data_IF_138043011323
#
_entry.id   IF_138043011323
#
_cell.length_a   1.000
_cell.length_b   1.000
_cell.length_c   1.000
_cell.angle_alpha   90.00
_cell.angle_beta   90.00
_cell.angle_gamma   90.00
#
_symmetry.space_group_name_H-M   'P 1'
#
loop_
_entity.id
_entity.type
_entity.pdbx_description
1 polymer ?
#
# COMPACT_ATOMS: atom_id res chain seq x y z
N UNK A 1 -36.01 -15.14 18.67
CA UNK A 1 -37.30 -15.05 17.19
C UNK A 1 -36.55 -14.47 16.16
N UNK A 2 -37.25 -14.78 15.53
CA UNK A 2 -36.93 -14.06 14.15
C UNK A 2 -37.98 -13.16 13.74
N UNK A 3 -37.42 -11.67 12.69
CA UNK A 3 -38.47 -10.89 12.39
C UNK A 3 -39.78 -11.41 11.67
N UNK A 4 -39.32 -12.40 11.01
CA UNK A 4 -39.93 -13.03 10.41
C UNK A 4 -41.44 -13.82 10.46
N UNK A 5 -41.50 -14.10 11.80
CA UNK A 5 -42.62 -14.95 12.52
C UNK A 5 -43.13 -14.27 13.81
N UNK A 6 -43.29 -12.86 13.23
CA UNK A 6 -44.17 -12.44 14.71
C UNK A 6 -45.56 -11.73 14.35
N UNK A 7 -46.46 -12.51 14.84
CA UNK A 7 -47.93 -11.98 14.71
C UNK A 7 -48.20 -10.73 15.21
N UNK A 8 -48.91 -10.06 14.43
CA UNK A 8 -49.43 -8.91 14.77
C UNK A 8 -50.15 -8.41 16.00
N UNK A 9 -49.77 -7.52 16.80
CA UNK A 9 -49.84 -7.03 18.18
C UNK A 9 -51.66 -6.76 18.46
N UNK A 10 -52.53 -6.50 17.41
CA UNK A 10 -54.05 -6.71 17.33
C UNK A 10 -54.03 -7.96 17.47
N UNK A 11 -53.86 -8.80 17.13
CA UNK A 11 -53.93 -10.32 17.23
C UNK A 11 -53.90 -10.95 18.16
N UNK A 12 -52.75 -10.80 19.19
CA UNK A 12 -52.58 -10.70 20.04
C UNK A 12 -53.41 -10.61 21.34
N UNK A 13 -54.13 -8.94 21.24
CA UNK A 13 -54.77 -8.45 22.11
C UNK A 13 -56.29 -8.85 21.97
N UNK A 14 -56.68 -9.41 20.25
CA UNK A 14 -57.42 -10.44 20.28
C UNK A 14 -57.99 -11.49 20.96
N UNK A 15 -56.90 -12.59 21.07
CA UNK A 15 -57.07 -13.47 21.87
C UNK A 15 -56.67 -13.27 23.21
N UNK A 16 -56.42 -12.41 23.80
CA UNK A 16 -56.61 -11.84 24.92
C UNK A 16 -57.84 -11.74 25.22
N UNK A 17 -58.70 -10.88 24.56
CA UNK A 17 -60.10 -10.65 24.99
C UNK A 17 -60.89 -12.01 24.79
N UNK A 18 -60.65 -13.07 24.12
CA UNK A 18 -61.18 -14.55 24.51
C UNK A 18 -61.24 -15.14 25.60
N UNK A 19 -60.10 -15.32 26.22
CA UNK A 19 -59.39 -16.29 27.01
C UNK A 19 -59.02 -14.75 28.68
N UNK A 20 -59.86 -14.29 29.13
CA UNK A 20 -58.87 -13.10 29.80
C UNK A 20 -58.54 -13.56 31.54
N UNK A 21 -57.15 -13.88 31.64
CA UNK A 21 -56.60 -14.05 33.11
C UNK A 21 -57.34 -13.01 33.87
N UNK A 22 -57.51 -11.98 33.36
CA UNK A 22 -57.89 -10.89 34.71
C UNK A 22 -58.99 -10.19 34.19
N UNK A 23 -60.57 -10.13 34.84
CA UNK A 23 -61.32 -9.22 34.04
C UNK A 23 -61.29 -8.05 33.96
N UNK A 24 -60.66 -7.50 34.92
CA UNK A 24 -60.59 -5.91 34.93
C UNK A 24 -59.36 -5.02 34.30
N UNK A 25 -58.46 -5.72 33.62
CA UNK A 25 -57.31 -5.33 33.12
C UNK A 25 -57.65 -4.68 31.76
N UNK A 26 -57.03 -3.17 31.57
CA UNK A 26 -56.66 -3.64 30.03
C UNK A 26 -55.90 -4.59 29.02
N UNK A 27 -56.33 -5.31 28.23
CA UNK A 27 -55.06 -6.63 27.66
C UNK A 27 -54.61 -5.98 26.59
N UNK A 28 -54.36 -4.69 26.43
CA UNK A 28 -52.96 -4.14 25.41
C UNK A 28 -52.27 -3.51 26.49
N UNK A 29 -52.66 -3.42 27.52
CA UNK A 29 -51.32 -2.87 29.20
C UNK A 29 -51.13 -4.23 29.29
N UNK A 30 -51.82 -4.91 29.99
CA UNK A 30 -51.58 -6.48 30.25
C UNK A 30 -50.15 -7.16 29.55
N UNK A 31 -50.78 -6.88 27.93
CA UNK A 31 -49.67 -7.65 27.46
C UNK A 31 -48.31 -6.72 26.96
N UNK A 32 -48.58 -5.54 27.14
CA UNK A 32 -47.45 -4.61 27.08
C UNK A 32 -46.50 -4.97 28.46
N UNK A 33 -46.93 -5.05 29.45
CA UNK A 33 -46.56 -5.02 30.67
C UNK A 33 -45.65 -6.71 30.64
N UNK A 34 -46.33 -7.45 30.56
CA UNK A 34 -46.22 -8.85 30.24
C UNK A 34 -44.88 -9.30 29.25
N UNK A 35 -44.68 -8.49 28.10
CA UNK A 35 -43.74 -7.94 26.99
C UNK A 35 -42.35 -7.69 27.51
N UNK A 36 -43.01 -6.87 28.50
CA UNK A 36 -41.51 -6.13 28.68
C UNK A 36 -41.02 -6.95 29.97
N UNK A 37 -41.64 -6.92 30.96
CA UNK A 37 -41.26 -8.22 31.89
C UNK A 37 -40.65 -9.71 31.15
N UNK A 38 -40.75 -9.90 30.16
CA UNK A 38 -40.50 -11.33 29.73
C UNK A 38 -38.96 -10.88 28.92
N UNK A 39 -39.24 -9.44 28.31
CA UNK A 39 -37.58 -9.14 27.49
C UNK A 39 -36.91 -8.93 28.68
N UNK A 40 -37.48 -8.41 29.68
CA UNK A 40 -36.44 -7.91 30.54
C UNK A 40 -34.97 -7.77 31.20
N UNK A 41 -35.51 -9.77 31.28
CA UNK A 41 -34.24 -10.64 31.39
C UNK A 41 -33.04 -10.94 30.51
N UNK A 42 -33.89 -10.60 29.07
CA UNK A 42 -33.25 -10.50 27.59
C UNK A 42 -32.07 -9.11 27.48
N UNK A 43 -32.46 -7.71 27.88
CA UNK A 43 -31.97 -6.88 27.25
C UNK A 43 -31.19 -6.66 27.73
N UNK A 44 -29.77 -6.10 27.75
CA UNK A 44 -28.66 -5.82 28.19
C UNK A 44 -28.31 -4.29 28.74
N UNK A 45 -29.58 -4.13 28.98
CA UNK A 45 -29.62 -2.45 29.68
C UNK A 45 -31.00 -2.50 30.88
N UNK A 46 -30.90 -1.79 31.94
CA UNK A 46 -32.29 -1.77 32.66
C UNK A 46 -33.29 -0.34 31.87
N UNK A 47 -34.21 -0.97 31.70
CA UNK A 47 -35.12 0.09 31.06
C UNK A 47 -35.82 0.86 31.89
N UNK A 48 -35.79 2.47 31.42
CA UNK A 48 -36.13 3.32 32.17
C UNK A 48 -37.62 3.42 31.62
N UNK A 49 -38.85 3.66 33.32
CA UNK A 49 -39.88 3.07 33.09
C UNK A 49 -40.62 4.25 32.65
N UNK A 50 -41.06 4.63 30.99
CA UNK A 50 -41.82 6.14 30.66
C UNK A 50 -42.77 4.99 30.06
N UNK A 51 -44.33 5.57 30.67
CA UNK A 51 -45.20 5.07 30.22
C UNK A 51 -45.66 6.45 29.12
N UNK A 52 -45.99 5.45 27.89
CA UNK A 52 -47.26 6.05 27.00
C UNK A 52 -47.60 5.49 26.64
N UNK A 53 -49.16 5.00 26.00
CA UNK A 53 -49.89 4.20 25.27
C UNK A 53 -49.61 4.58 23.72
N UNK A 54 -49.07 3.98 23.22
CA UNK A 54 -48.38 4.00 21.21
C UNK A 54 -49.45 2.49 20.73
N UNK A 55 -50.01 2.76 19.59
CA UNK A 55 -50.60 1.82 19.12
C UNK A 55 -49.55 1.01 18.43
N UNK A 56 -48.68 -0.17 19.29
CA UNK A 56 -48.24 -1.00 18.66
C UNK A 56 -48.37 -1.84 17.44
N UNK A 57 -47.58 -2.01 16.57
CA UNK A 57 -47.75 -2.94 15.69
C UNK A 57 -47.51 -4.36 15.56
N UNK A 58 -46.06 -4.48 16.31
CA UNK A 58 -45.71 -5.72 16.86
C UNK A 58 -44.96 -5.41 18.06
N UNK A 59 -45.03 -6.91 18.42
CA UNK A 59 -44.33 -6.82 19.97
C UNK A 59 -43.16 -6.39 20.15
N UNK A 60 -41.97 -6.56 18.82
CA UNK A 60 -40.29 -5.69 19.27
C UNK A 60 -40.97 -4.32 18.60
N UNK A 61 -42.04 -3.55 18.39
CA UNK A 61 -42.09 -2.35 18.10
C UNK A 61 -42.79 -1.68 19.78
N UNK A 62 -43.19 -2.65 20.92
CA UNK A 62 -43.22 -2.37 22.20
C UNK A 62 -41.59 -2.18 22.96
N UNK A 63 -40.81 -2.99 22.19
CA UNK A 63 -39.29 -2.90 23.10
C UNK A 63 -38.79 -1.87 22.53
N UNK A 64 -38.93 -1.49 21.26
CA UNK A 64 -38.03 -0.43 20.50
C UNK A 64 -39.05 0.40 21.49
N UNK A 65 -39.98 1.09 21.73
CA UNK A 65 -40.30 1.93 22.29
C UNK A 65 -39.99 2.29 23.71
N UNK A 66 -39.93 1.21 24.25
CA UNK A 66 -39.59 0.89 25.66
C UNK A 66 -38.06 1.34 25.65
N UNK A 67 -37.37 1.48 24.42
CA UNK A 67 -35.74 1.45 24.63
C UNK A 67 -35.63 3.44 24.10
N UNK A 68 -36.59 4.01 23.62
CA UNK A 68 -36.37 5.45 23.33
C UNK A 68 -37.16 6.43 24.33
N UNK A 69 -36.16 7.44 24.61
CA UNK A 69 -36.77 8.47 25.61
C UNK A 69 -38.29 8.98 24.80
N UNK A 70 -38.67 9.54 25.79
CA UNK A 70 -40.08 10.42 25.35
C UNK A 70 -38.93 11.58 24.10
N UNK A 71 -39.65 11.77 23.26
CA UNK A 71 -39.27 12.24 22.27
C UNK A 71 -40.38 13.52 22.81
N UNK A 72 -39.39 14.84 23.05
CA UNK A 72 -40.44 16.13 23.01
C UNK A 72 -40.84 16.25 21.33
N UNK A 73 -41.83 17.10 21.11
CA UNK A 73 -41.97 17.52 19.79
C UNK A 73 -41.48 18.72 19.94
N UNK A 74 -40.75 18.72 19.47
CA UNK A 74 -39.87 19.93 19.05
C UNK A 74 -40.26 20.86 17.91
N UNK A 75 -40.97 21.64 17.33
CA UNK A 75 -41.37 22.16 16.52
C UNK A 75 -40.41 22.14 15.73
N UNK A 76 -41.27 21.72 14.25
CA UNK A 76 -40.55 21.30 12.76
C UNK A 76 -40.26 22.66 12.00
N UNK A 77 -39.02 23.27 12.58
CA UNK A 77 -38.56 24.75 11.95
C UNK A 77 -36.97 24.34 11.66
N UNK A 78 -37.29 23.95 10.51
CA UNK A 78 -35.70 23.49 9.70
C UNK A 78 -35.27 22.23 9.45
N UNK A 79 -36.02 21.71 8.57
CA UNK A 79 -35.45 20.16 8.31
C UNK A 79 -33.98 20.94 7.45
N UNK A 80 -32.99 21.13 8.37
CA UNK A 80 -31.45 20.93 7.22
C UNK A 80 -31.17 19.17 6.78
N UNK A 81 -31.07 19.26 5.74
CA UNK A 81 -30.61 17.70 5.48
C UNK A 81 -29.04 17.03 6.42
N UNK A 82 -29.04 16.36 7.45
CA UNK A 82 -28.14 16.27 8.14
C UNK A 82 -27.26 14.95 7.49
N UNK A 83 -26.32 15.10 6.95
CA UNK A 83 -25.55 14.34 6.82
C UNK A 83 -25.23 13.03 7.58
N UNK A 84 -25.51 11.99 7.31
CA UNK A 84 -25.05 10.57 8.02
C UNK A 84 -23.57 11.12 8.40
N UNK A 85 -23.62 10.03 9.93
CA UNK A 85 -21.60 9.63 10.32
C UNK A 85 -21.25 9.16 9.59
N UNK A 86 -19.89 9.33 9.24
CA UNK A 86 -19.04 8.65 7.85
C UNK A 86 -18.81 7.13 8.99
N UNK A 87 -18.33 6.18 8.30
CA UNK A 87 -17.76 4.91 8.80
C UNK A 87 -16.97 4.96 9.79
N UNK A 88 -16.43 3.67 11.02
CA UNK A 88 -15.60 4.20 12.19
C UNK A 88 -14.11 4.24 11.10
N UNK A 89 -14.13 3.42 10.22
CA UNK A 89 -12.58 3.62 9.57
C UNK A 89 -12.30 5.21 8.93
N UNK A 90 -13.47 5.56 9.23
CA UNK A 90 -13.06 6.93 8.19
C UNK A 90 -12.98 7.64 9.34
N UNK A 91 -13.94 7.71 10.25
CA UNK A 91 -13.74 8.29 11.63
C UNK A 91 -12.34 8.49 12.10
N UNK A 92 -11.38 7.17 12.17
CA UNK A 92 -10.55 7.25 12.64
C UNK A 92 -9.22 7.85 11.95
N UNK A 93 -9.59 7.58 10.46
CA UNK A 93 -8.70 8.33 9.57
C UNK A 93 -8.84 10.16 9.90
N UNK A 94 -9.76 10.47 9.76
CA UNK A 94 -9.76 12.52 10.66
C UNK A 94 -9.23 12.40 12.30
N UNK A 95 -9.08 11.33 12.57
CA UNK A 95 -8.16 10.95 14.07
C UNK A 95 -9.14 11.11 15.33
N UNK A 96 -10.67 10.88 14.65
CA UNK A 96 -11.14 10.35 16.26
C UNK A 96 -10.96 9.10 16.83
N UNK A 97 -10.69 9.42 18.42
CA UNK A 97 -10.60 8.49 18.59
C UNK A 97 -11.94 7.66 19.89
N UNK A 98 -11.61 6.34 19.57
CA UNK A 98 -12.97 5.66 20.15
C UNK A 98 -12.31 5.06 21.69
N UNK A 99 -13.47 5.75 22.56
CA UNK A 99 -12.88 5.38 23.52
C UNK A 99 -14.25 4.53 24.54
N UNK A 100 -14.37 3.82 25.81
CA UNK A 100 -14.78 2.96 26.41
C UNK A 100 -15.48 3.90 27.40
N UNK A 101 -16.89 3.95 26.82
CA UNK A 101 -17.35 4.82 28.42
C UNK A 101 -17.84 4.52 29.89
N UNK A 102 -18.29 5.37 30.10
CA UNK A 102 -18.19 5.11 32.55
C UNK A 102 -20.24 4.55 32.24
N UNK A 103 -20.72 4.70 31.53
CA UNK A 103 -22.34 4.74 31.94
C UNK A 103 -23.16 3.19 31.12
N UNK A 104 -23.68 2.46 31.55
CA UNK A 104 -24.20 1.63 30.92
C UNK A 104 -25.62 1.91 30.09
N UNK A 105 -25.63 2.83 29.87
CA UNK A 105 -27.09 3.75 28.80
C UNK A 105 -26.84 2.90 27.26
N UNK A 106 -27.85 2.67 26.33
CA UNK A 106 -27.08 2.51 24.96
C UNK A 106 -27.10 3.60 24.37
N UNK A 107 -27.75 4.81 24.97
CA UNK A 107 -28.10 6.12 24.29
C UNK A 107 -26.92 7.02 24.49
N UNK A 108 -26.28 6.46 25.68
CA UNK A 108 -25.31 7.73 25.74
C UNK A 108 -23.75 7.57 25.49
N UNK A 109 -24.10 7.92 24.04
CA UNK A 109 -23.12 8.28 23.37
C UNK A 109 -22.75 9.27 23.58
N UNK A 110 -21.18 9.66 23.91
CA UNK A 110 -21.42 11.15 23.86
C UNK A 110 -19.62 11.68 22.96
N UNK A 111 -19.78 12.83 22.43
CA UNK A 111 -18.73 13.26 21.34
C UNK A 111 -18.36 14.53 22.19
N UNK A 112 -16.80 14.60 22.72
CA UNK A 112 -15.85 15.55 22.69
C UNK A 112 -14.74 15.31 22.54
N UNK A 113 -14.35 16.79 21.95
CA UNK A 113 -13.05 16.94 21.20
C UNK A 113 -12.35 15.78 20.97
N UNK A 114 -13.08 15.13 19.52
CA UNK A 114 -12.04 14.11 19.02
C UNK A 114 -12.55 13.10 19.59
N UNK A 115 -12.80 12.66 20.51
CA UNK A 115 -12.90 11.48 21.34
C UNK A 115 -14.41 11.01 21.19
N UNK A 116 -15.07 10.25 20.47
CA UNK A 116 -16.19 9.45 20.81
C UNK A 116 -15.70 8.28 21.78
N UNK A 117 -17.13 8.49 22.66
CA UNK A 117 -17.29 7.45 23.99
C UNK A 117 -18.23 7.08 23.59
N UNK A 118 -17.89 5.51 23.32
CA UNK A 118 -19.00 4.29 23.53
C UNK A 118 -18.99 4.10 24.51
N UNK A 119 -20.47 3.28 25.03
CA UNK A 119 -20.92 2.86 26.87
C UNK A 119 -20.64 1.31 26.15
N UNK A 120 -20.17 0.97 27.15
CA UNK A 120 -20.03 -1.13 26.98
C UNK A 120 -21.09 -1.23 26.85
N UNK A 121 -21.57 -2.73 25.90
CA UNK A 121 -22.81 -3.21 26.04
C UNK A 121 -22.33 -4.84 26.31
N UNK A 122 -22.68 -5.70 27.28
CA UNK A 122 -23.08 -6.53 27.71
C UNK A 122 -23.73 -7.23 26.80
N UNK A 123 -23.28 -8.30 25.96
CA UNK A 123 -24.11 -9.24 25.63
C UNK A 123 -24.09 -10.46 25.91
N UNK A 124 -25.12 -11.12 26.24
CA UNK A 124 -25.33 -12.17 26.76
C UNK A 124 -26.23 -13.13 25.49
N UNK A 125 -25.98 -14.11 25.33
CA UNK A 125 -26.44 -15.55 24.40
C UNK A 125 -28.05 -15.39 24.00
N UNK A 126 -28.58 -14.80 25.54
CA UNK A 126 -30.26 -14.55 25.23
C UNK A 126 -30.13 -13.23 24.33
N UNK A 127 -28.64 -12.26 23.93
CA UNK A 127 -29.75 -10.44 23.40
C UNK A 127 -29.01 -10.65 22.36
N UNK A 128 -28.29 -11.91 21.74
CA UNK A 128 -27.84 -12.37 20.50
C UNK A 128 -28.58 -11.98 19.26
N UNK A 129 -29.89 -13.18 19.53
CA UNK A 129 -31.10 -12.58 18.41
C UNK A 129 -32.01 -11.57 18.50
N UNK A 130 -32.03 -11.09 19.68
CA UNK A 130 -32.69 -9.57 19.74
C UNK A 130 -32.14 -8.64 19.35
N UNK A 131 -31.35 -8.20 18.94
CA UNK A 131 -30.52 -7.11 18.43
C UNK A 131 -30.07 -7.39 16.91
N UNK A 132 -30.34 -8.37 16.18
CA UNK A 132 -30.52 -8.18 14.80
C UNK A 132 -31.59 -7.90 13.98
N UNK A 133 -32.67 -8.55 15.23
CA UNK A 133 -34.34 -8.47 14.79
C UNK A 133 -34.71 -6.89 14.86
N UNK A 134 -34.12 -6.40 15.95
CA UNK A 134 -33.91 -4.83 16.77
C UNK A 134 -33.51 -3.76 15.22
N UNK A 135 -32.36 -4.45 14.46
CA UNK A 135 -31.68 -3.76 13.69
C UNK A 135 -32.60 -4.00 11.99
N UNK A 136 -32.79 -4.95 11.90
CA UNK A 136 -33.73 -5.59 10.63
C UNK A 136 -35.16 -4.89 10.72
N UNK A 137 -35.93 -4.82 11.86
CA UNK A 137 -36.99 -3.86 12.20
C UNK A 137 -36.81 -2.55 11.72
N UNK A 138 -36.35 -1.84 12.07
CA UNK A 138 -35.62 -0.57 11.83
C UNK A 138 -35.51 -0.49 10.45
N UNK A 139 -34.75 -1.11 10.00
CA UNK A 139 -34.54 -1.53 8.10
C UNK A 139 -35.60 -1.34 7.60
N UNK A 140 -36.52 -2.63 7.91
CA UNK A 140 -37.98 -2.82 7.24
C UNK A 140 -38.53 -1.80 7.45
N UNK A 141 -39.09 -0.93 8.52
CA UNK A 141 -39.88 -0.88 8.93
C UNK A 141 -40.31 0.86 8.57
N UNK A 142 -38.75 1.39 8.49
CA UNK A 142 -38.46 2.93 8.52
C UNK A 142 -38.23 2.64 6.51
N UNK A 143 -39.49 3.19 5.75
CA UNK A 143 -39.71 2.47 4.26
C UNK A 143 -38.33 3.42 3.53
N UNK A 144 -37.13 3.11 3.78
CA UNK A 144 -36.32 3.80 2.90
C UNK A 144 -34.97 2.74 1.90
N UNK A 145 -35.40 1.51 2.63
CA UNK A 145 -34.71 0.21 2.54
C UNK A 145 -34.26 -0.19 0.94
N UNK A 146 -35.35 0.30 0.22
CA UNK A 146 -35.36 0.04 -1.57
C UNK A 146 -34.16 1.19 -2.22
N UNK A 147 -33.98 2.50 -1.58
CA UNK A 147 -33.06 3.42 -1.95
C UNK A 147 -31.68 3.00 -1.39
N UNK A 148 -32.10 2.23 -0.10
CA UNK A 148 -30.57 2.14 1.22
C UNK A 148 -29.52 1.18 0.24
N UNK A 149 -30.03 0.08 -0.43
CA UNK A 149 -29.10 -1.02 -0.62
C UNK A 149 -27.81 -0.53 -2.37
N UNK A 150 -29.53 0.58 -2.68
CA UNK A 150 -28.90 1.33 -4.22
C UNK A 150 -27.62 1.98 -4.20
N UNK A 151 -27.69 2.70 -2.67
CA UNK A 151 -26.85 4.03 -2.25
C UNK A 151 -25.80 3.86 -1.31
N UNK A 152 -25.22 2.58 -1.13
CA UNK A 152 -24.53 2.25 0.21
C UNK A 152 -23.18 2.67 0.42
N UNK A 153 -22.90 3.11 -1.47
CA UNK A 153 -21.80 3.71 -2.03
C UNK A 153 -21.31 5.42 -1.63
N UNK A 154 -22.85 5.37 -1.46
CA UNK A 154 -22.59 7.44 -1.28
C UNK A 154 -23.31 8.18 0.11
N UNK A 155 -22.64 8.50 0.38
CA UNK A 155 -23.08 9.87 1.60
C UNK A 155 -24.91 9.80 1.92
N UNK A 156 -25.38 9.39 2.67
CA UNK A 156 -26.71 9.52 2.48
C UNK A 156 -26.83 10.81 3.61
N UNK A 157 -28.53 11.13 2.81
CA UNK A 157 -29.36 12.62 3.95
C UNK A 157 -29.85 11.61 4.56
N UNK A 158 -30.69 12.13 5.37
CA UNK A 158 -31.61 11.68 6.69
C UNK A 158 -32.40 12.83 6.70
N UNK A 159 -33.55 12.93 6.37
CA UNK A 159 -34.89 14.15 6.64
C UNK A 159 -35.23 14.13 7.99
N UNK A 160 -35.02 13.61 9.24
CA UNK A 160 -35.67 13.16 10.15
C UNK A 160 -35.05 13.66 11.31
N UNK A 161 -35.21 14.31 12.56
CA UNK A 161 -34.69 14.50 13.75
C UNK A 161 -34.44 13.28 14.53
N UNK A 162 -33.86 12.71 14.69
CA UNK A 162 -33.40 11.20 15.26
C UNK A 162 -33.07 11.46 16.96
N UNK A 163 -33.23 10.88 17.70
CA UNK A 163 -32.22 11.05 18.87
C UNK A 163 -30.81 11.59 18.80
N UNK A 164 -29.87 11.34 17.79
CA UNK A 164 -28.44 11.08 17.76
C UNK A 164 -28.06 12.60 16.82
N UNK A 165 -29.14 13.23 16.45
CA UNK A 165 -29.09 14.27 15.07
C UNK A 165 -28.24 15.20 16.04
N UNK A 166 -27.92 15.83 17.10
CA UNK A 166 -27.22 17.30 17.80
C UNK A 166 -25.53 16.05 17.50
N UNK A 167 -25.49 15.22 17.90
CA UNK A 167 -24.70 14.20 17.94
C UNK A 167 -23.82 13.79 16.67
N UNK A 168 -24.36 13.77 15.75
CA UNK A 168 -24.05 13.57 14.44
C UNK A 168 -23.55 15.07 13.57
N UNK A 169 -24.33 16.04 14.17
CA UNK A 169 -24.25 17.14 13.87
C UNK A 169 -22.88 17.84 14.35
N UNK A 170 -22.29 17.43 15.56
CA UNK A 170 -21.22 17.66 16.63
C UNK A 170 -19.57 16.31 15.54
N UNK A 171 -20.28 15.92 15.27
CA UNK A 171 -18.66 14.68 14.35
C UNK A 171 -18.91 15.04 13.37
N UNK A 172 -20.03 15.94 12.74
CA UNK A 172 -19.61 16.10 10.95
C UNK A 172 -18.63 17.29 11.07
N UNK A 173 -19.50 18.69 11.85
CA UNK A 173 -18.82 19.78 12.22
C UNK A 173 -17.16 19.51 12.58
N UNK A 174 -16.91 18.39 13.06
CA UNK A 174 -15.58 18.33 13.43
C UNK A 174 -14.57 17.77 12.37
N UNK A 175 -14.93 16.39 11.24
CA UNK A 175 -14.79 15.92 10.39
C UNK A 175 -14.63 17.08 9.03
N UNK A 176 -15.26 18.22 9.44
CA UNK A 176 -15.82 19.32 8.38
C UNK A 176 -14.69 20.22 8.47
N UNK A 177 -13.22 20.85 9.20
CA UNK A 177 -12.97 21.25 10.10
C UNK A 177 -11.68 20.83 9.06
N UNK A 178 -10.77 22.33 8.20
CA UNK A 178 -9.74 22.10 7.50
C UNK A 178 -8.85 21.07 7.72
N UNK A 179 -8.27 21.33 9.02
CA UNK A 179 -7.48 20.51 10.03
C UNK A 179 -7.40 19.41 9.79
N UNK A 180 -8.77 18.71 10.15
CA UNK A 180 -9.21 17.15 10.41
C UNK A 180 -9.12 16.91 8.71
N UNK A 181 -9.43 17.25 7.78
CA UNK A 181 -9.55 17.04 6.05
C UNK A 181 -7.97 16.10 5.91
N UNK A 182 -7.07 17.61 6.01
CA UNK A 182 -5.95 17.55 5.94
C UNK A 182 -5.33 16.43 5.96
N UNK A 183 -5.05 16.66 7.82
CA UNK A 183 -4.80 15.10 8.39
C UNK A 183 -5.21 13.62 7.91
N UNK A 184 -6.14 13.70 7.48
CA UNK A 184 -7.15 12.00 6.87
C UNK A 184 -6.28 11.98 5.74
N UNK A 185 -6.43 13.26 4.30
CA UNK A 185 -5.67 12.78 3.27
C UNK A 185 -4.49 12.64 3.44
N UNK A 186 -3.77 13.40 4.05
CA UNK A 186 -1.89 12.93 4.18
C UNK A 186 -1.89 11.79 5.05
N UNK A 187 -2.51 11.37 5.58
CA UNK A 187 -2.52 9.80 6.07
C UNK A 187 -2.51 8.42 5.44
N UNK A 188 -3.76 9.09 4.13
CA UNK A 188 -4.54 7.86 4.12
C UNK A 188 -3.14 8.11 2.50
N UNK A 189 -2.93 8.75 1.81
CA UNK A 189 -2.28 8.66 0.45
C UNK A 189 -1.09 8.93 1.14
N UNK A 190 0.32 9.19 1.77
CA UNK A 190 1.15 9.26 2.34
C UNK A 190 2.22 8.16 3.34
N UNK A 191 0.95 7.87 5.03
CA UNK A 191 1.91 6.92 5.33
C UNK A 191 0.99 5.63 5.35
N UNK A 192 0.33 5.32 4.46
CA UNK A 192 -0.38 4.04 4.54
C UNK A 192 1.20 3.06 3.72
N UNK A 193 2.11 3.06 3.39
CA UNK A 193 3.24 2.59 2.35
C UNK A 193 4.44 3.20 3.30
N UNK A 194 5.07 2.18 4.01
CA UNK A 194 7.01 2.67 4.29
C UNK A 194 7.66 2.54 3.00
N UNK A 195 7.33 3.13 1.61
CA UNK A 195 8.05 3.19 0.47
C UNK A 195 7.47 4.89 -0.28
N UNK A 196 6.13 5.42 0.58
CA UNK A 196 5.74 6.39 0.37
C UNK A 196 6.07 7.87 1.53
N UNK A 197 6.75 7.25 2.64
CA UNK A 197 7.63 7.95 3.68
C UNK A 197 9.30 7.98 3.13
N UNK A 198 9.77 6.75 2.22
CA UNK A 198 10.98 7.23 1.82
C UNK A 198 10.78 8.01 0.82
N UNK A 199 9.78 8.26 -0.18
CA UNK A 199 9.44 9.01 -0.97
C UNK A 199 9.25 10.28 -0.44
N UNK A 200 8.59 10.63 0.39
CA UNK A 200 8.68 12.02 0.71
C UNK A 200 9.95 12.61 1.71
N UNK A 201 10.87 11.61 2.04
CA UNK A 201 12.10 11.89 2.60
C UNK A 201 13.19 12.09 1.04
N UNK A 202 12.90 11.64 0.62
CA UNK A 202 13.61 11.77 -0.66
C UNK A 202 13.28 12.74 -1.78
N UNK A 203 11.84 13.37 -1.61
CA UNK A 203 11.32 14.62 -1.90
C UNK A 203 11.55 15.69 -1.16
N UNK A 204 11.94 15.16 0.37
CA UNK A 204 12.43 16.67 0.97
C UNK A 204 14.29 16.56 0.83
N UNK A 205 14.65 15.44 0.27
CA UNK A 205 16.50 15.73 0.33
C UNK A 205 16.31 16.23 -0.82
N UNK A 206 15.25 16.22 -1.95
CA UNK A 206 15.37 16.61 -3.33
C UNK A 206 15.16 18.17 -2.83
N UNK A 207 13.90 18.16 -2.47
CA UNK A 207 13.51 19.78 -1.92
C UNK A 207 15.06 20.67 -1.42
N UNK A 208 16.14 19.97 -0.95
CA UNK A 208 17.36 20.51 -0.45
C UNK A 208 17.87 20.64 -1.40
N UNK A 209 18.13 19.94 -2.39
CA UNK A 209 18.90 20.12 -4.02
C UNK A 209 18.69 20.97 -4.61
N UNK A 210 16.76 20.87 -4.74
CA UNK A 210 16.02 21.83 -5.60
C UNK A 210 16.12 23.45 -5.15
N UNK A 211 17.25 23.76 -4.16
CA UNK A 211 17.11 25.49 -4.27
C UNK A 211 18.52 25.42 -5.81
N UNK A 212 18.03 25.63 -6.79
CA UNK A 212 17.95 26.03 -7.91
C UNK A 212 19.35 25.45 -8.44
N UNK A 213 20.41 24.50 -8.27
CA UNK A 213 21.36 24.57 -8.56
C UNK A 213 21.59 22.93 -8.95
N UNK A 214 21.01 22.11 -8.25
CA UNK A 214 21.84 20.91 -8.56
C UNK A 214 21.49 19.74 -9.85
N UNK A 215 20.58 20.00 -10.65
CA UNK A 215 19.54 19.50 -11.95
C UNK A 215 20.61 19.96 -12.80
N UNK A 216 20.90 21.28 -12.77
CA UNK A 216 21.75 21.76 -13.89
C UNK A 216 23.32 21.45 -13.36
N UNK A 217 23.59 20.90 -12.64
CA UNK A 217 24.99 20.62 -12.13
C UNK A 217 25.02 19.51 -12.51
N UNK A 218 24.19 18.53 -12.35
CA UNK A 218 24.73 16.91 -12.63
C UNK A 218 24.36 16.88 -14.58
N UNK A 219 24.08 17.62 -15.04
CA UNK A 219 24.46 17.91 -16.77
C UNK A 219 25.54 18.49 -16.66
N UNK A 220 26.13 19.24 -16.03
CA UNK A 220 27.55 20.11 -16.47
C UNK A 220 28.35 18.87 -15.97
N UNK A 221 28.02 18.46 -14.74
CA UNK A 221 29.28 16.61 -14.72
C UNK A 221 28.69 15.94 -15.60
N UNK A 222 27.99 15.47 -16.33
CA UNK A 222 27.85 14.62 -17.18
C UNK A 222 28.95 15.18 -18.37
N UNK A 223 28.36 15.76 -18.94
CA UNK A 223 28.84 16.80 -19.71
C UNK A 223 30.71 17.11 -19.71
N UNK A 224 30.74 17.58 -18.78
CA UNK A 224 32.23 17.44 -18.51
C UNK A 224 33.04 16.25 -17.87
N UNK A 225 32.46 15.00 -17.59
CA UNK A 225 32.69 13.53 -17.81
C UNK A 225 32.94 12.98 -19.35
N UNK A 226 32.18 13.34 -20.06
CA UNK A 226 31.90 13.43 -21.24
C UNK A 226 33.20 13.45 -22.87
N UNK A 227 33.57 15.16 -22.63
CA UNK A 227 34.56 16.08 -23.32
C UNK A 227 35.19 16.90 -22.23
N UNK A 228 34.34 18.10 -22.17
CA UNK A 228 35.54 19.44 -20.96
C UNK A 228 34.41 20.23 -20.29
N UNK A 229 34.79 20.66 -19.60
CA UNK A 229 33.60 21.65 -18.78
C UNK A 229 33.36 22.36 -19.40
N UNK A 230 33.52 23.31 -20.57
CA UNK A 230 32.92 24.39 -21.33
C UNK A 230 31.97 23.71 -22.13
N UNK A 231 31.88 22.42 -22.26
CA UNK A 231 31.02 21.56 -23.25
C UNK A 231 29.42 20.90 -22.24
N UNK A 232 29.64 20.64 -20.78
CA UNK A 232 29.34 20.37 -20.04
C UNK A 232 28.19 21.63 -19.74
N UNK A 233 28.79 22.70 -19.60
CA UNK A 233 28.42 24.34 -19.52
C UNK A 233 27.59 24.93 -20.64
N UNK A 234 27.80 24.53 -21.59
CA UNK A 234 27.07 24.72 -23.08
C UNK A 234 25.98 23.55 -22.93
N UNK A 235 26.19 22.67 -22.60
CA UNK A 235 24.97 21.35 -22.62
C UNK A 235 23.58 21.73 -22.04
N UNK A 236 24.32 22.11 -20.37
CA UNK A 236 23.33 22.21 -19.30
C UNK A 236 22.12 23.46 -20.22
N UNK A 237 22.82 24.67 -20.20
CA UNK A 237 22.38 26.38 -21.14
C UNK A 237 21.52 25.50 -22.16
N UNK A 238 21.46 24.81 -23.30
CA UNK A 238 20.86 24.26 -23.73
C UNK A 238 19.44 23.14 -23.24
N UNK A 239 19.72 22.47 -22.51
CA UNK A 239 18.50 21.50 -21.86
C UNK A 239 17.68 22.52 -21.02
N UNK A 240 18.04 23.30 -20.14
CA UNK A 240 17.48 24.46 -19.13
C UNK A 240 16.27 25.24 -20.22
N UNK A 241 16.70 25.31 -21.53
CA UNK A 241 15.62 26.56 -22.63
C UNK A 241 14.77 25.26 -23.43
N UNK A 242 15.33 23.90 -23.47
CA UNK A 242 15.00 23.20 -23.89
C UNK A 242 13.23 22.90 -24.09
N UNK A 243 12.32 23.61 -25.04
CA UNK A 243 10.50 23.69 -24.77
C UNK A 243 10.12 22.16 -24.76
N UNK A 244 10.78 21.25 -25.29
CA UNK A 244 10.69 19.78 -25.14
C UNK A 244 10.35 19.30 -23.55
N UNK A 245 11.51 19.53 -22.93
CA UNK A 245 11.86 19.35 -21.36
C UNK A 245 10.94 20.45 -20.65
N UNK A 246 11.00 21.60 -21.11
CA UNK A 246 10.40 22.67 -20.10
C UNK A 246 8.36 21.75 -20.39
N UNK A 247 8.58 21.98 -21.64
CA UNK A 247 6.75 21.28 -21.42
C UNK A 247 6.12 20.50 -19.98
N UNK A 248 7.30 19.59 -20.29
CA UNK A 248 6.97 18.19 -18.91
C UNK A 248 7.57 18.24 -17.45
N UNK A 249 7.84 19.77 -17.31
CA UNK A 249 8.29 20.05 -15.87
C UNK A 249 8.00 21.40 -15.63
N UNK A 250 6.75 21.97 -16.28
CA UNK A 250 5.85 23.15 -15.82
C UNK A 250 5.71 23.07 -13.90
N UNK A 251 5.99 24.27 -13.99
CA UNK A 251 5.49 24.89 -12.35
C UNK A 251 4.08 24.55 -11.81
N UNK A 252 3.73 23.56 -11.56
CA UNK A 252 2.19 22.65 -10.92
C UNK A 252 2.02 21.34 -11.67
N UNK A 253 2.74 21.20 -12.72
CA UNK A 253 2.21 19.97 -13.37
C UNK A 253 3.45 18.61 -12.26
N UNK A 254 2.21 17.87 -11.06
CA UNK A 254 2.89 17.22 -10.51
C UNK A 254 2.92 15.72 -11.62
N UNK A 255 3.68 15.40 -12.23
CA UNK A 255 3.87 14.24 -13.59
C UNK A 255 5.30 13.36 -13.16
N UNK A 256 5.34 12.48 -13.30
CA UNK A 256 6.75 11.78 -12.86
C UNK A 256 7.72 11.49 -13.88
N UNK A 257 7.17 12.37 -15.34
CA UNK A 257 8.12 12.43 -16.05
C UNK A 257 9.76 13.10 -15.65
N UNK A 258 9.69 14.38 -14.86
CA UNK A 258 10.61 15.32 -14.55
C UNK A 258 11.45 14.67 -14.09
N UNK A 259 10.86 14.06 -12.92
CA UNK A 259 11.90 13.07 -11.96
C UNK A 259 12.48 11.79 -12.72
N UNK A 260 11.80 10.96 -13.66
CA UNK A 260 12.41 10.10 -14.33
C UNK A 260 13.45 10.83 -15.22
N UNK A 261 13.53 11.74 -15.77
CA UNK A 261 14.36 12.12 -16.79
C UNK A 261 15.64 12.55 -15.70
N UNK A 262 15.86 12.93 -14.93
CA UNK A 262 16.65 13.58 -13.58
C UNK A 262 17.23 12.18 -13.14
N UNK A 263 16.74 10.96 -12.95
CA UNK A 263 16.97 9.49 -12.62
C UNK A 263 17.81 8.81 -13.50
N UNK A 264 17.27 9.02 -14.80
CA UNK A 264 18.03 8.66 -16.02
C UNK A 264 19.23 9.15 -16.40
N UNK A 265 19.15 10.85 -15.59
CA UNK A 265 21.33 10.89 -16.57
C UNK A 265 21.91 10.76 -15.38
N UNK A 266 21.11 10.71 -14.37
CA UNK A 266 21.84 10.28 -12.86
C UNK A 266 22.68 8.66 -12.99
N UNK A 267 21.64 7.93 -13.57
CA UNK A 267 22.22 6.94 -13.59
C UNK A 267 23.30 6.70 -14.94
N UNK A 268 23.02 7.14 -16.16
CA UNK A 268 23.88 7.43 -16.94
C UNK A 268 25.05 7.99 -16.56
N UNK A 269 25.43 9.18 -15.66
CA UNK A 269 26.35 9.58 -15.58
C UNK A 269 27.29 8.99 -14.48
N UNK A 270 26.52 8.02 -13.24
CA UNK A 270 27.05 7.26 -12.45
C UNK A 270 27.39 6.35 -13.44
N UNK A 271 27.21 5.40 -14.57
CA UNK A 271 27.44 4.37 -15.11
C UNK A 271 28.90 4.48 -16.01
N UNK A 272 28.87 5.57 -16.54
CA UNK A 272 30.08 6.52 -17.54
C UNK A 272 31.33 6.90 -16.63
N UNK A 273 30.71 7.30 -15.74
CA UNK A 273 31.68 7.46 -14.21
C UNK A 273 32.60 6.42 -13.71
N UNK A 274 31.79 5.09 -13.39
CA UNK A 274 32.28 3.63 -13.11
C UNK A 274 33.08 3.17 -14.19
N UNK A 275 32.55 3.17 -15.48
CA UNK A 275 33.65 3.09 -16.59
C UNK A 275 34.99 3.64 -16.55
N UNK A 276 34.97 5.04 -16.27
CA UNK A 276 35.95 5.36 -16.48
C UNK A 276 37.55 5.43 -15.49
N UNK A 277 36.49 5.77 -14.36
CA UNK A 277 37.32 5.16 -13.09
C UNK A 277 37.38 3.38 -12.22
N UNK A 278 36.34 2.49 -13.06
CA UNK A 278 36.83 1.44 -13.07
C UNK A 278 36.46 0.72 -11.05
N UNK A 279 35.66 1.87 -10.37
CA UNK A 279 35.42 1.57 -9.06
C UNK A 279 34.32 0.72 -9.07
N UNK A 280 34.15 0.03 -8.27
CA UNK A 280 32.96 -0.80 -7.79
C UNK A 280 31.57 0.07 -6.85
N UNK A 281 32.26 1.17 -5.67
CA UNK A 281 31.87 1.97 -5.41
C UNK A 281 30.36 3.17 -6.65
N UNK A 282 31.34 3.47 -7.56
CA UNK A 282 30.53 3.84 -8.75
C UNK A 282 29.69 3.67 -9.53
N UNK A 283 29.89 2.07 -9.19
CA UNK A 283 28.88 0.86 -10.10
C UNK A 283 27.63 0.67 -9.13
N UNK A 284 27.82 0.64 -7.64
CA UNK A 284 26.44 0.35 -6.66
C UNK A 284 25.98 1.72 -6.56
N UNK A 285 26.60 2.79 -7.05
CA UNK A 285 25.96 4.13 -7.04
C UNK A 285 25.31 4.08 -8.16
N UNK A 286 25.40 3.55 -9.43
CA UNK A 286 24.92 3.70 -10.28
C UNK A 286 23.75 2.48 -10.46
N UNK A 287 23.87 1.52 -10.23
CA UNK A 287 22.55 0.43 -9.31
C UNK A 287 21.42 1.23 -8.68
N UNK A 288 22.02 1.60 -7.74
CA UNK A 288 21.24 2.66 -7.08
C UNK A 288 20.70 3.69 -7.72
N UNK A 289 20.63 4.32 -8.49
CA UNK A 289 20.25 5.03 -9.80
C UNK A 289 19.52 4.62 -10.71
N UNK A 290 19.58 3.18 -11.14
CA UNK A 290 18.70 2.28 -11.89
C UNK A 290 17.41 2.10 -10.98
N UNK A 291 17.81 1.57 -9.97
CA UNK A 291 17.08 1.27 -8.83
C UNK A 291 15.73 2.62 -8.86
N UNK A 292 15.95 3.93 -8.52
CA UNK A 292 15.10 4.78 -8.51
C UNK A 292 14.49 4.90 -9.46
N UNK A 293 15.07 4.74 -11.06
CA UNK A 293 14.52 5.33 -11.74
C UNK A 293 13.25 4.04 -12.19
N UNK A 294 13.74 2.99 -11.69
CA UNK A 294 12.86 1.71 -11.70
C UNK A 294 11.85 2.12 -11.13
N UNK A 295 11.72 2.51 -9.82
CA UNK A 295 10.66 3.31 -9.18
C UNK A 295 10.01 4.50 -9.31
N UNK A 296 10.53 5.14 -9.99
CA UNK A 296 10.29 6.38 -10.34
C UNK A 296 9.30 6.32 -11.86
N UNK A 297 9.47 5.58 -12.82
CA UNK A 297 8.96 5.84 -14.24
C UNK A 297 9.37 4.38 -14.76
N UNK A 298 7.75 4.03 -15.68
CA UNK A 298 8.52 2.54 -16.54
C UNK A 298 9.59 3.02 -17.74
N UNK A 299 9.76 4.42 -17.95
CA UNK A 299 11.72 3.62 -19.12
C UNK A 299 12.73 3.65 -18.72
N UNK A 300 12.53 2.87 -17.15
CA UNK A 300 13.48 1.89 -16.94
C UNK A 300 13.96 0.87 -17.85
N UNK A 301 13.53 -0.06 -18.90
CA UNK A 301 13.18 -0.68 -20.28
C UNK A 301 14.19 0.03 -21.05
N UNK A 302 14.48 1.43 -20.77
CA UNK A 302 15.28 1.86 -22.12
C UNK A 302 16.70 2.14 -21.40
N UNK A 303 16.98 2.00 -20.19
CA UNK A 303 18.23 2.16 -19.43
C UNK A 303 18.70 0.76 -20.09
N UNK A 304 18.20 -0.48 -19.14
CA UNK A 304 18.48 -1.78 -19.23
C UNK A 304 18.70 -2.02 -20.80
N UNK A 305 18.19 -1.62 -21.83
CA UNK A 305 18.65 -1.98 -23.19
C UNK A 305 19.65 -1.32 -23.74
N UNK A 306 19.63 0.16 -23.95
CA UNK A 306 20.67 1.06 -24.13
C UNK A 306 22.37 0.95 -23.46
N UNK A 307 22.30 0.05 -22.92
CA UNK A 307 23.89 0.05 -21.44
C UNK A 307 24.37 -1.05 -22.24
N UNK A 308 23.42 -2.45 -22.38
CA UNK A 308 24.14 -3.89 -23.04
C UNK A 308 24.79 -3.30 -24.35
N UNK A 309 23.62 -2.34 -25.48
CA UNK A 309 23.90 -2.42 -26.46
C UNK A 309 25.31 -0.92 -26.52
N UNK A 310 25.56 -0.55 -25.50
CA UNK A 310 26.89 -0.13 -25.65
C UNK A 310 28.19 -0.92 -25.20
N UNK A 311 27.84 -1.58 -24.55
CA UNK A 311 28.96 -2.60 -23.50
C UNK A 311 29.27 -3.94 -25.59
N UNK A 312 28.10 -3.74 -25.69
CA UNK A 312 28.23 -5.02 -27.15
C UNK A 312 29.00 -3.85 -28.29
N UNK A 313 28.88 -2.74 -28.09
CA UNK A 313 29.26 -2.34 -29.66
C UNK A 313 30.96 -1.69 -28.71
N UNK A 314 30.94 -1.67 -27.50
CA UNK A 314 32.60 -1.56 -27.39
C UNK A 314 33.28 -3.31 -27.36
N UNK A 315 32.95 -4.31 -27.46
CA UNK A 315 33.11 -5.85 -27.73
C UNK A 315 33.80 -5.58 -29.15
N UNK A 316 32.67 -5.46 -29.95
CA UNK A 316 32.23 -5.35 -31.56
C UNK A 316 33.51 -4.76 -31.97
N UNK A 317 33.93 -3.56 -31.42
CA UNK A 317 35.37 -2.56 -31.74
C UNK A 317 36.38 -3.06 -31.22
N UNK A 318 36.49 -3.79 -30.21
CA UNK A 318 37.86 -4.44 -29.64
C UNK A 318 38.10 -3.71 -28.73
N UNK A 319 37.13 -2.89 -27.86
CA UNK A 319 37.76 -1.93 -27.08
C UNK A 319 37.22 -2.59 -25.46
N UNK A 320 37.54 -3.85 -25.34
CA UNK A 320 36.94 -4.55 -24.14
C UNK A 320 37.77 -4.05 -22.68
N UNK A 321 37.78 -3.93 -21.63
CA UNK A 321 37.99 -3.74 -20.83
C UNK A 321 37.83 -3.92 -19.52
N UNK A 322 38.84 -4.82 -18.86
CA UNK A 322 38.38 -4.94 -16.83
C UNK A 322 37.87 -4.13 -16.27
N UNK A 323 37.40 -2.52 -16.39
CA UNK A 323 36.77 -1.62 -15.91
C UNK A 323 35.08 -2.03 -16.53
N UNK A 324 35.36 -1.95 -17.49
CA UNK A 324 33.82 -2.35 -18.30
C UNK A 324 33.10 -3.59 -17.69
N UNK A 325 34.05 -4.46 -17.52
CA UNK A 325 33.37 -5.86 -17.47
C UNK A 325 32.74 -5.56 -15.49
N UNK A 326 33.70 -5.05 -14.31
CA UNK A 326 33.34 -4.75 -13.39
C UNK A 326 32.14 -3.80 -13.39
N UNK A 327 32.02 -2.68 -14.06
CA UNK A 327 30.73 -1.70 -14.36
C UNK A 327 29.91 -2.18 -14.54
N UNK A 328 29.69 -3.06 -15.42
CA UNK A 328 27.98 -3.50 -16.05
C UNK A 328 28.13 -4.50 -15.20
N UNK A 329 28.45 -5.98 -14.63
CA UNK A 329 27.98 -7.05 -13.92
C UNK A 329 27.85 -6.70 -12.77
N UNK A 330 28.39 -5.77 -12.14
CA UNK A 330 27.87 -4.54 -10.90
C UNK A 330 26.66 -4.73 -11.25
N UNK A 331 26.79 -3.86 -11.91
CA UNK A 331 24.99 -2.95 -12.35
C UNK A 331 24.33 -3.77 -12.62
N UNK A 332 24.22 -4.96 -13.43
CA UNK A 332 23.67 -5.95 -13.91
C UNK A 332 22.65 -6.17 -13.35
N UNK A 333 23.56 -7.56 -12.05
CA UNK A 333 23.11 -8.36 -11.38
C UNK A 333 22.83 -7.80 -10.24
N UNK A 334 23.03 -6.44 -9.53
CA UNK A 334 22.37 -5.89 -8.03
C UNK A 334 21.07 -5.37 -8.88
N UNK A 335 21.29 -4.33 -10.03
CA UNK A 335 20.28 -3.96 -10.49
C UNK A 335 19.04 -4.52 -11.12
N UNK A 336 19.03 -5.96 -11.69
CA UNK A 336 18.14 -7.14 -11.57
C UNK A 336 17.49 -7.42 -10.25
N UNK A 337 18.24 -7.42 -9.00
CA UNK A 337 17.97 -8.13 -7.39
C UNK A 337 17.14 -6.88 -6.76
N UNK A 338 17.10 -5.87 -7.12
CA UNK A 338 16.69 -4.66 -6.54
C UNK A 338 15.50 -4.38 -7.44
N UNK A 339 15.53 -3.98 -8.78
CA UNK A 339 14.18 -3.90 -9.55
C UNK A 339 13.37 -5.21 -9.20
N UNK A 340 13.37 -6.38 -8.63
CA UNK A 340 12.56 -7.68 -8.11
C UNK A 340 11.68 -7.23 -7.18
N UNK A 341 12.52 -6.57 -6.43
CA UNK A 341 11.43 -6.07 -5.33
C UNK A 341 10.31 -5.02 -5.59
N UNK A 342 10.11 -4.62 -6.68
CA UNK A 342 9.47 -3.56 -6.63
C UNK A 342 7.94 -4.29 -7.66
N UNK A 343 7.00 -4.35 -6.52
CA UNK A 343 6.11 -5.52 -6.79
C UNK A 343 5.22 -5.21 -8.44
N UNK A 344 5.14 -4.39 -8.85
CA UNK A 344 4.84 -3.73 -9.87
C UNK A 344 5.62 -4.67 -11.34
N UNK A 345 7.05 -4.97 -10.97
CA UNK A 345 7.83 -5.10 -11.82
C UNK A 345 7.61 -6.52 -11.55
N UNK A 346 8.24 -7.42 -10.31
CA UNK A 346 8.07 -8.53 -10.44
C UNK A 346 8.84 -9.46 -11.03
N UNK A 347 8.41 -10.73 -11.62
CA UNK A 347 9.23 -11.14 -12.92
C UNK A 347 9.32 -10.88 -13.71
N UNK A 348 8.89 -9.77 -14.02
CA UNK A 348 8.97 -9.38 -15.79
C UNK A 348 10.28 -8.92 -16.03
N UNK A 349 11.29 -8.60 -15.32
CA UNK A 349 13.01 -8.75 -15.87
C UNK A 349 13.65 -9.97 -15.98
N UNK A 350 13.31 -11.27 -16.04
CA UNK A 350 13.43 -12.31 -16.05
C UNK A 350 12.71 -13.28 -17.57
N UNK A 351 11.16 -12.84 -17.32
CA UNK A 351 10.48 -13.49 -18.37
C UNK A 351 10.27 -12.53 -19.51
N UNK A 352 10.46 -11.41 -19.57
CA UNK A 352 9.64 -10.51 -20.49
C UNK A 352 11.36 -10.51 -21.41
N UNK A 353 10.72 -10.11 -23.30
CA UNK A 353 11.82 -10.15 -23.99
C UNK A 353 12.16 -9.07 -23.58
N UNK A 354 12.01 -7.71 -23.02
CA UNK A 354 12.18 -6.55 -23.03
C UNK A 354 14.06 -6.31 -22.18
N UNK A 355 14.03 -7.89 -21.74
CA UNK A 355 15.07 -7.36 -21.03
C UNK A 355 16.54 -8.50 -21.78
N UNK A 356 16.03 -9.34 -22.32
CA UNK A 356 16.71 -10.55 -22.77
C UNK A 356 18.36 -10.40 -23.76
N UNK A 357 17.96 -8.77 -24.05
CA UNK A 357 19.56 -8.12 -24.46
C UNK A 357 20.27 -8.40 -23.45
N UNK A 358 19.98 -7.59 -22.01
CA UNK A 358 21.02 -7.39 -21.41
C UNK A 358 21.57 -8.78 -20.66
N UNK A 359 20.95 -9.65 -20.85
CA UNK A 359 20.90 -11.06 -20.14
C UNK A 359 21.95 -11.66 -21.14
N UNK A 360 21.45 -11.15 -22.26
CA UNK A 360 22.68 -11.82 -23.59
C UNK A 360 24.04 -11.47 -23.71
N UNK A 361 24.23 -10.24 -23.29
CA UNK A 361 25.73 -9.85 -23.40
C UNK A 361 26.05 -9.78 -21.96
N UNK A 362 25.61 -10.35 -20.61
CA UNK A 362 26.24 -10.34 -19.74
C UNK A 362 26.75 -11.92 -19.63
N UNK A 363 25.69 -13.07 -20.74
CA UNK A 363 26.45 -14.12 -20.52
C UNK A 363 27.82 -13.94 -21.79
N UNK A 364 27.92 -13.44 -22.93
CA UNK A 364 29.15 -13.33 -23.91
C UNK A 364 30.20 -12.81 -23.11
N UNK A 365 30.18 -11.86 -21.76
CA UNK A 365 31.08 -11.14 -20.81
C UNK A 365 31.72 -12.26 -20.07
N UNK A 366 30.64 -12.57 -19.70
CA UNK A 366 31.12 -13.83 -18.79
C UNK A 366 32.00 -15.45 -19.85
N UNK A 367 31.34 -15.75 -21.27
CA UNK A 367 31.65 -16.51 -21.81
C UNK A 367 33.24 -16.01 -22.08
N UNK A 368 33.55 -15.14 -22.47
CA UNK A 368 34.87 -13.94 -23.11
C UNK A 368 36.17 -14.21 -22.09
N UNK A 369 35.47 -13.46 -20.56
CA UNK A 369 36.54 -13.92 -19.34
C UNK A 369 36.58 -15.69 -18.78
N UNK A 370 35.72 -16.01 -19.45
CA UNK A 370 36.01 -18.07 -18.59
C UNK A 370 36.99 -18.50 -20.02
N UNK A 371 37.34 -17.89 -21.30
CA UNK A 371 38.41 -18.51 -22.04
C UNK A 371 39.41 -17.94 -21.72
N UNK A 372 39.46 -16.24 -21.49
CA UNK A 372 41.26 -16.06 -20.44
C UNK A 372 41.43 -17.16 -19.18
N UNK A 373 40.40 -17.14 -18.46
CA UNK A 373 40.67 -18.22 -17.48
C UNK A 373 41.51 -19.87 -17.94
N UNK A 374 41.01 -19.90 -18.69
CA UNK A 374 41.53 -21.34 -19.19
C UNK A 374 42.91 -21.37 -20.23
N UNK A 375 43.16 -20.43 -20.93
CA UNK A 375 44.35 -19.74 -21.55
C UNK A 375 45.36 -19.64 -20.33
N UNK A 376 45.10 -19.11 -19.04
CA UNK A 376 46.04 -18.56 -17.90
C UNK A 376 46.14 -20.17 -17.15
N UNK A 377 45.26 -20.98 -17.04
CA UNK A 377 45.59 -22.35 -16.88
C UNK A 377 46.45 -22.93 -17.83
N UNK A 378 46.23 -22.54 -18.58
CA UNK A 378 47.14 -24.04 -19.52
C UNK A 378 48.45 -22.88 -19.67
N UNK A 379 48.87 -21.98 -19.48
CA UNK A 379 49.88 -21.24 -19.22
C UNK A 379 50.48 -21.59 -18.18
N UNK A 380 50.04 -21.58 -17.17
CA UNK A 380 50.47 -22.01 -15.86
C UNK A 380 51.33 -23.30 -15.69
N UNK A 381 50.40 -24.59 -16.20
CA UNK A 381 50.76 -25.97 -16.38
C UNK A 381 51.70 -26.08 -17.53
N UNK A 382 52.01 -25.21 -18.36
CA UNK A 382 53.40 -25.05 -18.87
C UNK A 382 54.42 -24.51 -18.27
N UNK A 383 54.06 -23.36 -17.39
CA UNK A 383 55.38 -22.76 -16.19
C UNK A 383 55.41 -24.00 -15.57
N UNK A 384 54.61 -24.96 -15.43
CA UNK A 384 54.77 -25.93 -14.18
C UNK A 384 54.28 -25.45 -12.72
N UNK A 385 53.77 -24.54 -12.96
CA UNK A 385 53.00 -23.75 -11.75
C UNK A 385 52.01 -24.62 -11.15
N UNK A 386 51.72 -24.86 -9.94
CA UNK A 386 50.79 -25.64 -9.34
C UNK A 386 49.64 -24.85 -8.89
N UNK A 387 48.52 -25.05 -9.54
CA UNK A 387 46.98 -24.86 -9.33
C UNK A 387 46.97 -24.51 -8.04
N UNK A 388 46.06 -23.31 -7.50
CA UNK A 388 45.93 -23.35 -5.53
C UNK A 388 44.43 -23.51 -5.59
N UNK A 389 43.91 -23.75 -4.43
CA UNK A 389 42.45 -24.31 -4.20
C UNK A 389 41.22 -23.38 -5.26
N UNK A 390 41.62 -21.63 -4.38
CA UNK A 390 40.99 -20.59 -5.36
C UNK A 390 41.36 -20.70 -7.25
N UNK A 391 42.29 -20.82 -7.38
CA UNK A 391 42.47 -21.42 -9.29
C UNK A 391 41.48 -22.70 -9.93
N UNK A 392 41.19 -23.82 -8.75
CA UNK A 392 40.29 -25.02 -9.33
C UNK A 392 39.26 -24.66 -9.39
N UNK A 393 38.99 -23.77 -8.26
CA UNK A 393 37.30 -23.25 -7.93
C UNK A 393 37.23 -22.05 -9.10
N UNK A 394 38.00 -21.43 -9.83
CA UNK A 394 37.67 -20.76 -10.45
C UNK A 394 37.57 -21.51 -12.01
N UNK A 395 38.24 -22.33 -12.55
CA UNK A 395 38.38 -23.09 -13.70
C UNK A 395 36.85 -24.13 -13.59
N UNK A 396 36.84 -24.48 -12.40
CA UNK A 396 35.23 -24.94 -12.38
C UNK A 396 34.07 -24.28 -12.87
N UNK A 397 33.86 -22.83 -12.25
CA UNK A 397 33.09 -22.22 -12.54
C UNK A 397 33.40 -21.59 -14.55
N UNK A 398 34.52 -21.34 -14.84
CA UNK A 398 35.22 -21.12 -16.22
C UNK A 398 34.91 -22.09 -17.17
N UNK A 399 34.57 -23.44 -16.60
CA UNK A 399 34.40 -24.64 -17.53
C UNK A 399 32.37 -24.56 -17.46
N UNK A 400 31.81 -24.34 -16.45
CA UNK A 400 30.64 -24.25 -16.57
C UNK A 400 29.72 -23.52 -17.25
N UNK A 401 30.48 -22.00 -17.24
CA UNK A 401 29.68 -21.27 -18.36
C UNK A 401 30.46 -21.57 -19.74
N UNK A 402 30.99 -21.98 -19.81
CA UNK A 402 32.24 -22.67 -20.97
C UNK A 402 31.08 -23.97 -22.02
N UNK A 403 30.48 -24.44 -20.75
CA UNK A 403 30.29 -25.82 -21.39
C UNK A 403 31.22 -26.95 -21.97
N UNK A 404 32.54 -26.54 -22.16
CA UNK A 404 33.33 -27.41 -22.37
C UNK A 404 33.70 -28.65 -21.43
N UNK A 405 33.22 -29.24 -21.73
CA UNK A 405 32.96 -31.42 -20.85
C UNK A 405 34.31 -31.64 -20.89
N UNK A 406 35.40 -31.82 -22.08
CA UNK A 406 36.73 -32.34 -22.17
C UNK A 406 37.50 -31.81 -20.61
N UNK A 407 37.41 -30.18 -21.31
CA UNK A 407 38.05 -29.14 -20.30
C UNK A 407 37.63 -29.70 -18.77
N UNK A 408 36.60 -29.66 -18.70
CA UNK A 408 35.58 -30.05 -16.64
C UNK A 408 36.03 -31.67 -16.46
N UNK A 409 36.16 -32.39 -17.26
CA UNK A 409 36.77 -33.82 -16.91
C UNK A 409 38.25 -33.83 -17.03
N UNK A 410 38.70 -33.10 -17.71
CA UNK A 410 40.60 -33.25 -17.70
C UNK A 410 40.71 -32.36 -16.19
N UNK A 411 40.07 -30.97 -15.76
CA UNK A 411 39.91 -30.82 -14.52
C UNK A 411 39.50 -31.44 -12.80
N UNK A 412 38.59 -32.56 -13.41
CA UNK A 412 37.63 -33.06 -12.69
C UNK A 412 38.83 -34.49 -12.37
N UNK A 413 39.37 -35.03 -13.29
CA UNK A 413 40.96 -35.37 -13.13
C UNK A 413 42.14 -35.15 -12.30
N UNK A 414 42.18 -33.88 -12.61
CA UNK A 414 43.36 -33.47 -12.08
C UNK A 414 42.95 -33.54 -10.28
N UNK A 415 41.92 -32.95 -10.20
CA UNK A 415 41.55 -32.36 -8.58
C UNK A 415 40.99 -34.28 -7.73
N UNK A 416 40.91 -34.82 -8.56
CA UNK A 416 40.66 -36.30 -7.57
C UNK A 416 42.28 -36.78 -7.86
N UNK A 417 42.90 -36.77 -8.58
CA UNK A 417 44.28 -37.01 -8.14
C UNK A 417 45.37 -36.00 -7.37
N UNK A 418 45.01 -34.88 -7.36
CA UNK A 418 45.93 -33.91 -6.45
C UNK A 418 45.03 -34.04 -4.91
N UNK A 419 44.01 -34.74 -4.51
CA UNK A 419 43.08 -35.27 -3.07
C UNK A 419 42.68 -33.77 -3.19
N UNK A 420 42.31 -32.64 -3.82
CA UNK A 420 41.62 -31.64 -3.26
C UNK A 420 40.02 -32.03 -2.75
N UNK A 421 40.09 -33.58 -3.39
CA UNK A 421 38.39 -33.69 -2.75
C UNK A 421 38.24 -33.49 -1.15
N UNK A 422 39.04 -34.26 -0.38
CA UNK A 422 39.09 -33.99 0.89
C UNK A 422 39.25 -33.32 1.68
N UNK A 423 38.83 -31.66 0.91
CA UNK A 423 38.16 -30.07 1.19
C UNK A 423 37.18 -30.20 1.47
N UNK A 424 36.58 -30.64 0.03
CA UNK A 424 35.28 -30.39 0.07
C UNK A 424 34.20 -31.25 1.08
N UNK A 425 34.33 -32.32 1.40
CA UNK A 425 33.70 -33.23 2.40
C UNK A 425 33.63 -32.58 3.72
N UNK A 426 34.50 -31.90 4.23
CA UNK A 426 35.06 -31.01 5.67
C UNK A 426 34.23 -29.36 5.90
N UNK A 427 33.92 -28.93 4.70
CA UNK A 427 33.46 -27.95 4.81
C UNK A 427 31.34 -28.18 4.87
#
# INVERSE_FOLDING_TARGET
>A
MLLENQLPFFVLVYLLTFNPVDPHANPSNYLSESARSFFWGMMPIPLQMNAIVRSHKHLLDVIRNALLPPVEERSSQNIQKLKLVPCAMKLQQFGIKFKKGEDFNLLGIQFSNGVLEIPPLKIQDVTEPLLPNLIAYEQCHIGYVMGFLNKLCVEVNLDYDFYFSELCEHVNKYCKKRWHRYCADLRRDYFYNPWAWISVVASLLERKLEDGEDEEALQIFFGKELWDSGAGLVAAALIAICPGYISRSVAGSYDNEGVAIFALLLTFYLFVKAVNTGSLAWSLASTFGYFYMVSACGGYVFIINLIPLYVLVLLITGRYSMRLYVAYNCMYVLGMLLAMQIQFVGFQHVQSGEHMAAMGVFFLLQSGKSNEVMELFNEMRDLGVKPTEATVVSLSSACGHLGALDQGASLHAYIIVTKFVDFFKKS
#
